data_IF_893166476271
#
_entry.id   IF_893166476271
#
_cell.length_a   1.000
_cell.length_b   1.000
_cell.length_c   1.000
_cell.angle_alpha   90.00
_cell.angle_beta   90.00
_cell.angle_gamma   90.00
#
_symmetry.space_group_name_H-M   'P 1'
#
loop_
_entity.id
_entity.type
_entity.pdbx_description
1 polymer ?
#
# COMPACT_ATOMS: atom_id res chain seq x y z
N UNK A 1 -27.14 37.71 -6.28
CA UNK A 1 -28.41 38.43 -6.86
C UNK A 1 -29.68 37.61 -6.38
N UNK A 2 -29.76 38.57 -5.36
CA UNK A 2 -31.10 39.27 -4.98
C UNK A 2 -32.30 38.24 -5.26
N UNK A 3 -32.67 37.27 -4.16
CA UNK A 3 -34.43 37.36 -4.12
C UNK A 3 -34.72 36.80 -2.41
N UNK A 4 -34.46 37.90 -2.09
CA UNK A 4 -34.73 38.15 -0.60
C UNK A 4 -35.83 39.58 -1.21
N UNK A 5 -37.62 39.01 -0.91
CA UNK A 5 -38.85 39.55 -1.49
C UNK A 5 -39.88 38.64 -1.00
N UNK A 6 -40.80 38.72 -0.15
CA UNK A 6 -42.21 38.36 -0.18
C UNK A 6 -42.60 37.05 1.36
N UNK A 7 -42.28 37.26 2.24
CA UNK A 7 -42.92 36.22 3.16
C UNK A 7 -43.09 37.42 4.38
N UNK A 8 -43.00 38.59 4.48
CA UNK A 8 -43.21 39.55 5.71
C UNK A 8 -44.60 40.18 5.22
N UNK A 9 -45.21 39.79 4.38
CA UNK A 9 -46.66 41.38 3.76
C UNK A 9 -48.14 40.32 3.81
N UNK A 10 -47.51 38.48 4.09
CA UNK A 10 -49.40 37.89 4.19
C UNK A 10 -49.74 37.65 5.56
N UNK A 11 -48.48 37.74 6.82
CA UNK A 11 -48.94 37.58 8.93
C UNK A 11 -49.40 38.58 8.90
N UNK A 12 -49.47 40.03 8.98
CA UNK A 12 -49.81 41.13 9.41
C UNK A 12 -51.72 41.26 9.21
N UNK A 13 -52.26 40.97 7.85
CA UNK A 13 -53.62 41.14 7.42
C UNK A 13 -54.33 40.49 8.17
N UNK A 14 -54.39 39.42 8.34
CA UNK A 14 -54.86 37.91 8.48
C UNK A 14 -54.92 37.89 10.09
N UNK A 15 -54.08 38.68 10.93
CA UNK A 15 -54.16 38.41 12.63
C UNK A 15 -55.16 39.80 12.79
N UNK A 16 -55.63 40.72 12.36
CA UNK A 16 -56.88 40.98 13.03
C UNK A 16 -57.87 40.71 13.00
N UNK A 17 -58.38 39.87 12.28
CA UNK A 17 -60.02 39.73 12.29
C UNK A 17 -60.13 38.27 12.88
N UNK A 18 -58.58 37.42 13.50
CA UNK A 18 -59.01 35.95 13.94
C UNK A 18 -59.88 36.34 15.67
N UNK A 19 -60.67 35.20 15.74
CA UNK A 19 -61.28 35.10 16.99
C UNK A 19 -60.17 34.61 18.28
N UNK A 20 -60.20 35.07 19.28
CA UNK A 20 -59.18 34.35 20.25
C UNK A 20 -59.18 32.97 20.67
N UNK A 21 -60.53 32.14 20.19
CA UNK A 21 -60.71 30.67 20.01
C UNK A 21 -59.80 30.20 18.76
N UNK A 22 -59.95 30.73 17.53
CA UNK A 22 -58.70 30.15 16.50
C UNK A 22 -57.51 31.23 16.34
N UNK A 23 -57.29 31.61 16.82
CA UNK A 23 -55.64 32.35 17.63
C UNK A 23 -55.34 31.01 18.72
N UNK A 24 -56.31 30.25 19.00
CA UNK A 24 -55.58 29.47 19.90
C UNK A 24 -55.58 28.21 19.13
N UNK A 25 -56.69 27.79 18.39
CA UNK A 25 -56.54 26.99 17.20
C UNK A 25 -54.83 27.27 16.35
N UNK A 26 -54.46 27.91 15.74
CA UNK A 26 -53.31 28.51 15.30
C UNK A 26 -52.26 27.93 15.96
N UNK A 27 -52.34 28.72 17.11
CA UNK A 27 -51.11 28.71 18.47
C UNK A 27 -50.28 26.94 18.86
N UNK A 28 -51.55 26.70 18.95
CA UNK A 28 -51.90 24.80 18.78
C UNK A 28 -51.47 24.07 17.74
N UNK A 29 -51.48 24.75 16.56
CA UNK A 29 -51.48 23.68 15.55
C UNK A 29 -49.92 24.00 15.20
N UNK A 30 -49.35 25.61 15.27
CA UNK A 30 -47.72 25.76 14.98
C UNK A 30 -47.00 24.72 16.00
N UNK A 31 -46.97 24.99 17.13
CA UNK A 31 -46.90 23.76 18.45
C UNK A 31 -46.55 22.73 17.69
N UNK A 32 -47.77 22.15 17.33
CA UNK A 32 -47.87 20.84 16.81
C UNK A 32 -46.60 20.34 15.88
N UNK A 33 -46.53 21.52 14.77
CA UNK A 33 -45.94 21.45 13.67
C UNK A 33 -44.39 21.53 14.09
N UNK A 34 -43.93 22.86 15.05
CA UNK A 34 -43.04 22.34 15.69
C UNK A 34 -42.09 20.99 16.38
N UNK A 35 -42.74 20.92 17.12
CA UNK A 35 -42.65 19.63 18.09
C UNK A 35 -42.49 18.33 16.75
N UNK A 36 -43.16 17.91 15.52
CA UNK A 36 -42.91 16.94 14.71
C UNK A 36 -41.83 17.69 14.13
N UNK A 37 -41.59 18.71 13.75
CA UNK A 37 -39.96 19.13 13.12
C UNK A 37 -38.70 19.08 14.16
N UNK A 38 -39.23 19.25 14.99
CA UNK A 38 -38.13 19.21 16.09
C UNK A 38 -37.73 17.58 16.53
N UNK A 39 -38.87 16.71 16.07
CA UNK A 39 -38.49 15.09 16.83
C UNK A 39 -37.96 14.48 15.83
N UNK A 40 -38.04 15.19 14.41
CA UNK A 40 -37.34 14.61 12.40
C UNK A 40 -36.07 15.29 12.86
N UNK A 41 -35.72 16.34 12.97
CA UNK A 41 -34.49 16.71 13.50
C UNK A 41 -33.88 15.85 14.14
N UNK A 42 -34.13 15.21 15.43
CA UNK A 42 -33.50 14.59 16.90
C UNK A 42 -33.45 13.31 15.90
N UNK A 43 -34.36 12.63 15.41
CA UNK A 43 -33.90 11.19 14.46
C UNK A 43 -33.09 11.34 13.43
N UNK A 44 -32.80 12.58 12.79
CA UNK A 44 -32.00 12.89 12.16
C UNK A 44 -30.69 12.83 11.88
N UNK A 45 -30.29 13.86 13.20
CA UNK A 45 -29.07 13.79 14.50
C UNK A 45 -28.93 12.31 14.71
N UNK A 46 -29.71 11.35 15.23
CA UNK A 46 -29.12 10.34 15.54
C UNK A 46 -28.86 9.41 14.39
N UNK A 47 -29.00 9.16 13.33
CA UNK A 47 -29.10 8.53 12.21
C UNK A 47 -27.58 8.98 12.11
N UNK A 48 -27.44 10.75 11.68
CA UNK A 48 -26.08 10.97 12.07
C UNK A 48 -24.90 10.81 12.48
N UNK A 49 -24.93 10.29 14.08
CA UNK A 49 -24.12 9.91 14.89
C UNK A 49 -24.07 8.68 14.36
N UNK A 50 -25.14 7.59 14.17
CA UNK A 50 -24.87 6.44 13.65
C UNK A 50 -24.11 6.21 12.68
N UNK A 51 -24.22 7.11 11.75
CA UNK A 51 -23.64 6.54 10.34
C UNK A 51 -21.67 7.44 10.40
N UNK A 52 -21.53 8.31 11.37
CA UNK A 52 -20.40 8.64 11.76
C UNK A 52 -19.69 7.44 12.23
N UNK A 53 -19.96 6.67 13.06
CA UNK A 53 -19.22 6.38 14.21
C UNK A 53 -19.21 4.64 12.70
N UNK A 54 -20.14 4.53 12.22
CA UNK A 54 -19.66 3.29 11.35
C UNK A 54 -18.65 3.64 9.77
N UNK A 55 -18.79 4.96 9.67
CA UNK A 55 -17.70 5.34 9.05
C UNK A 55 -16.24 5.47 9.47
N UNK A 56 -15.92 5.94 10.69
CA UNK A 56 -15.06 5.73 11.65
C UNK A 56 -14.49 4.63 11.84
N UNK A 57 -15.30 3.12 11.70
CA UNK A 57 -14.77 1.78 12.10
C UNK A 57 -14.62 0.87 10.72
N UNK A 58 -15.34 1.74 9.22
CA UNK A 58 -14.40 1.47 8.23
C UNK A 58 -13.57 1.77 6.97
N UNK A 59 -13.31 3.27 8.35
CA UNK A 59 -12.03 4.18 7.95
C UNK A 59 -11.10 3.16 8.28
N UNK A 60 -11.07 2.85 9.79
CA UNK A 60 -10.16 2.39 10.48
C UNK A 60 -10.05 0.59 10.23
N UNK A 61 -10.87 0.05 9.80
CA UNK A 61 -10.70 -1.11 8.68
C UNK A 61 -9.67 -1.09 7.44
N UNK A 62 -10.13 -0.42 6.87
CA UNK A 62 -9.62 -0.26 5.31
C UNK A 62 -8.16 0.82 5.59
N UNK A 63 -7.76 1.36 6.47
CA UNK A 63 -6.28 2.21 6.95
C UNK A 63 -5.69 0.70 7.30
N UNK A 64 -6.00 -0.09 8.43
CA UNK A 64 -5.32 -1.20 8.57
C UNK A 64 -5.08 -2.03 7.62
N UNK A 65 -5.71 -2.52 6.50
CA UNK A 65 -5.61 -3.33 5.44
C UNK A 65 -4.83 -2.63 4.43
N UNK A 66 -4.80 -1.00 4.12
CA UNK A 66 -3.55 -0.53 3.66
C UNK A 66 -2.25 -0.44 3.95
N UNK A 67 -2.02 -0.71 4.99
CA UNK A 67 -1.18 -0.67 6.04
C UNK A 67 -0.19 -2.23 5.50
N UNK A 68 -1.42 -3.27 5.41
CA UNK A 68 -0.46 -4.34 5.43
C UNK A 68 -0.66 -5.15 4.27
N UNK A 69 -1.10 -3.89 3.12
CA UNK A 69 -0.41 -3.91 1.59
C UNK A 69 0.77 -3.16 1.61
N UNK A 70 0.98 -2.13 2.39
CA UNK A 70 2.46 -1.42 2.36
C UNK A 70 3.60 -2.59 3.06
N UNK A 71 3.47 -3.28 3.57
CA UNK A 71 4.08 -4.02 4.72
C UNK A 71 4.17 -5.35 3.54
N UNK A 72 3.60 -5.96 3.18
CA UNK A 72 3.70 -6.77 2.07
C UNK A 72 4.25 -6.39 0.98
N UNK A 73 4.31 -5.19 0.19
CA UNK A 73 5.12 -4.55 -0.97
C UNK A 73 6.57 -4.28 -0.48
N UNK A 74 6.82 -3.87 0.57
CA UNK A 74 7.98 -3.56 1.19
C UNK A 74 8.97 -5.00 1.28
N UNK A 75 8.55 -5.72 1.74
CA UNK A 75 9.22 -7.41 1.41
C UNK A 75 9.49 -8.07 0.34
N UNK A 76 8.23 -7.76 -0.77
CA UNK A 76 8.74 -8.07 -2.16
C UNK A 76 9.58 -7.17 -2.59
N UNK A 77 9.85 -5.66 -1.97
CA UNK A 77 10.74 -5.14 -2.75
C UNK A 77 12.09 -5.65 -2.52
N UNK A 78 12.19 -5.54 -1.04
CA UNK A 78 13.46 -6.22 -0.34
C UNK A 78 13.94 -7.70 -1.13
N UNK A 79 13.10 -8.21 -1.08
CA UNK A 79 13.07 -9.83 -1.90
C UNK A 79 13.54 -9.70 -3.46
N UNK A 80 12.98 -8.29 -3.79
CA UNK A 80 13.59 -7.85 -5.49
C UNK A 80 14.35 -7.53 -5.43
N UNK A 81 15.50 -6.56 -4.47
CA UNK A 81 16.73 -6.46 -4.43
C UNK A 81 17.61 -7.79 -4.17
N UNK A 82 17.02 -8.52 -3.10
CA UNK A 82 18.15 -9.54 -2.97
C UNK A 82 18.32 -10.56 -4.06
N UNK A 83 17.64 -10.69 -4.86
CA UNK A 83 17.32 -11.19 -5.76
C UNK A 83 18.37 -10.91 -7.52
N UNK A 84 18.29 -9.65 -7.30
CA UNK A 84 18.80 -8.78 -8.16
C UNK A 84 20.47 -8.52 -7.70
N UNK A 85 20.51 -8.71 -6.64
CA UNK A 85 22.01 -8.57 -5.96
C UNK A 85 22.73 -10.39 -6.31
N UNK A 86 21.92 -11.67 -5.97
CA UNK A 86 22.12 -12.45 -6.35
C UNK A 86 22.11 -12.82 -7.83
N UNK A 87 21.35 -12.09 -8.73
CA UNK A 87 21.81 -12.38 -9.88
C UNK A 87 22.83 -11.53 -10.72
N UNK A 88 23.04 -10.72 -9.95
CA UNK A 88 24.66 -9.85 -10.61
C UNK A 88 25.56 -11.18 -9.82
N UNK A 89 25.53 -11.76 -9.02
CA UNK A 89 26.57 -12.75 -8.76
C UNK A 89 26.44 -13.67 -9.49
N UNK A 90 25.62 -14.34 -10.08
CA UNK A 90 25.29 -15.05 -10.90
C UNK A 90 26.30 -14.74 -12.26
N UNK A 91 25.90 -13.86 -12.77
CA UNK A 91 26.52 -12.71 -13.80
C UNK A 91 28.36 -13.03 -13.69
N UNK A 92 29.03 -12.56 -12.24
CA UNK A 92 30.29 -12.65 -12.08
C UNK A 92 30.96 -14.42 -12.00
N UNK A 93 30.60 -15.16 -11.35
CA UNK A 93 30.51 -16.77 -11.33
C UNK A 93 30.37 -17.05 -12.64
N UNK A 94 29.43 -16.81 -13.69
CA UNK A 94 29.58 -17.33 -14.93
C UNK A 94 30.06 -16.64 -16.19
N UNK A 95 30.78 -15.32 -15.79
CA UNK A 95 32.07 -15.10 -15.96
C UNK A 95 32.94 -15.25 -15.65
N UNK A 96 34.07 -15.56 -14.42
CA UNK A 96 34.68 -16.74 -14.11
C UNK A 96 34.98 -18.05 -14.55
N UNK A 97 33.72 -18.44 -14.79
CA UNK A 97 33.33 -20.10 -15.46
C UNK A 97 34.09 -20.48 -16.77
N UNK A 98 33.40 -19.39 -17.73
CA UNK A 98 34.04 -19.07 -19.11
C UNK A 98 35.03 -18.87 -19.08
N UNK A 99 35.97 -18.09 -18.24
CA UNK A 99 37.50 -18.23 -18.81
C UNK A 99 37.83 -19.45 -17.71
N UNK A 100 37.77 -20.30 -17.05
CA UNK A 100 38.33 -21.37 -16.86
C UNK A 100 38.24 -22.17 -17.80
N UNK A 101 36.97 -22.47 -18.21
CA UNK A 101 36.54 -22.97 -19.57
C UNK A 101 37.49 -22.71 -20.75
N UNK A 102 37.70 -21.60 -21.14
CA UNK A 102 38.74 -21.12 -22.06
C UNK A 102 40.21 -21.65 -21.66
N UNK A 103 40.63 -21.81 -20.79
CA UNK A 103 42.02 -21.91 -20.17
C UNK A 103 42.76 -23.39 -20.41
N UNK A 104 41.00 -24.45 -20.23
CA UNK A 104 40.91 -25.53 -20.35
C UNK A 104 40.97 -26.09 -21.49
N UNK A 105 40.42 -25.60 -22.80
CA UNK A 105 40.47 -25.54 -24.28
C UNK A 105 41.95 -24.88 -24.99
N UNK A 106 42.12 -24.45 -24.26
CA UNK A 106 43.43 -23.79 -24.44
C UNK A 106 44.89 -25.35 -24.13
N UNK A 107 44.97 -25.26 -22.50
CA UNK A 107 45.45 -26.40 -22.05
C UNK A 107 45.23 -27.62 -23.41
N UNK A 108 44.18 -28.02 -23.55
CA UNK A 108 43.72 -29.70 -24.46
C UNK A 108 44.25 -29.22 -25.45
N UNK A 109 44.10 -27.84 -26.54
CA UNK A 109 44.52 -27.60 -27.65
C UNK A 109 46.40 -28.23 -27.82
N UNK A 110 46.62 -27.68 -26.74
CA UNK A 110 48.00 -27.73 -26.48
C UNK A 110 48.53 -29.06 -25.74
N UNK A 111 47.65 -30.15 -24.94
CA UNK A 111 48.29 -31.20 -24.95
C UNK A 111 47.55 -32.23 -26.38
N UNK A 112 47.16 -31.45 -27.21
CA UNK A 112 47.21 -32.31 -28.57
C UNK A 112 48.18 -32.23 -29.61
N UNK A 113 48.65 -31.10 -29.53
CA UNK A 113 50.01 -30.67 -30.44
C UNK A 113 51.13 -31.00 -29.83
N UNK A 114 51.48 -31.72 -28.79
CA UNK A 114 52.87 -32.33 -27.84
C UNK A 114 52.25 -33.47 -28.10
N UNK A 115 50.93 -34.52 -28.01
CA UNK A 115 50.94 -35.85 -28.40
C UNK A 115 51.89 -35.70 -29.97
N UNK A 116 50.85 -34.90 -30.74
CA UNK A 116 51.44 -35.25 -31.99
C UNK A 116 52.58 -35.00 -32.42
N UNK A 117 53.71 -33.92 -32.13
CA UNK A 117 54.95 -33.84 -31.74
C UNK A 117 56.01 -35.63 -30.95
N UNK A 118 55.42 -36.00 -29.84
CA UNK A 118 55.17 -36.73 -29.19
C UNK A 118 55.79 -38.27 -30.00
N UNK A 119 53.94 -38.69 -31.39
CA UNK A 119 54.23 -39.79 -31.63
C UNK A 119 54.86 -39.58 -33.34
N UNK A 120 55.06 -38.13 -33.29
CA UNK A 120 56.36 -38.34 -34.74
C UNK A 120 57.96 -38.51 -34.22
N UNK A 121 58.03 -38.27 -32.94
CA UNK A 121 59.15 -38.74 -32.43
C UNK A 121 59.35 -39.68 -32.33
N UNK A 122 58.51 -40.52 -32.01
CA UNK A 122 58.46 -42.15 -31.77
C UNK A 122 58.24 -43.04 -32.85
N UNK A 123 57.67 -42.12 -34.23
CA UNK A 123 57.98 -42.81 -35.98
C UNK A 123 59.44 -43.07 -35.71
N UNK A 124 59.96 -41.94 -35.63
CA UNK A 124 61.69 -41.74 -35.59
C UNK A 124 62.47 -42.77 -35.00
N UNK A 125 62.01 -42.81 -33.65
CA UNK A 125 62.70 -43.51 -32.91
C UNK A 125 62.89 -45.53 -33.35
N UNK A 126 61.51 -45.53 -33.26
CA UNK A 126 61.27 -47.17 -33.40
C UNK A 126 62.25 -47.88 -32.05
N UNK A 127 61.73 -47.34 -30.90
CA UNK A 127 62.57 -48.07 -29.74
C UNK A 127 62.39 -47.64 -28.46
N UNK A 128 62.75 -47.96 -27.58
CA UNK A 128 62.48 -47.47 -26.27
C UNK A 128 64.16 -46.83 -25.78
N UNK A 129 64.53 -45.93 -25.29
CA UNK A 129 65.74 -45.08 -25.16
C UNK A 129 66.81 -46.44 -24.27
N UNK A 130 66.00 -46.98 -23.59
CA UNK A 130 67.21 -48.24 -22.71
C UNK A 130 67.65 -49.00 -23.66
N UNK A 131 66.75 -49.61 -24.81
CA UNK A 131 67.39 -50.49 -25.87
C UNK A 131 67.99 -49.84 -26.96
N UNK A 132 67.52 -48.96 -27.22
CA UNK A 132 68.57 -48.05 -28.04
C UNK A 132 70.13 -47.22 -27.50
N UNK A 133 69.53 -47.48 -26.23
CA UNK A 133 71.31 -46.83 -25.64
C UNK A 133 72.16 -47.89 -25.87
N UNK A 134 71.62 -49.06 -25.17
CA UNK A 134 71.97 -50.57 -25.01
C UNK A 134 73.17 -51.07 -26.36
N UNK A 135 71.99 -50.85 -27.45
CA UNK A 135 72.22 -51.14 -28.47
C UNK A 135 73.62 -50.12 -29.13
N UNK A 136 73.66 -48.82 -29.31
CA UNK A 136 74.51 -47.58 -29.38
C UNK A 136 75.83 -47.82 -28.46
N UNK A 137 75.77 -48.47 -26.81
CA UNK A 137 76.90 -48.93 -26.39
C UNK A 137 77.48 -50.13 -27.25
N UNK A 138 76.49 -51.03 -27.22
CA UNK A 138 77.14 -52.20 -27.73
C UNK A 138 77.77 -52.10 -29.63
N UNK A 139 77.75 -51.21 -29.75
CA UNK A 139 78.25 -50.61 -31.03
C UNK A 139 79.51 -49.82 -31.49
N UNK A 140 79.31 -48.80 -30.28
CA UNK A 140 80.18 -47.98 -30.05
C UNK A 140 81.52 -48.87 -29.18
N UNK A 141 81.19 -49.69 -28.77
CA UNK A 141 82.26 -50.38 -27.76
C UNK A 141 83.01 -51.08 -29.58
N UNK A 142 82.39 -52.10 -30.14
CA UNK A 142 82.43 -53.05 -30.63
C UNK A 142 83.50 -51.98 -32.21
N UNK A 143 83.11 -50.50 -32.33
CA UNK A 143 84.26 -49.33 -32.75
C UNK A 143 85.82 -49.24 -32.34
N UNK A 144 85.31 -49.17 -31.04
CA UNK A 144 86.52 -48.82 -31.01
C UNK A 144 87.48 -49.94 -30.20
N UNK A 145 87.30 -51.37 -29.60
CA UNK A 145 88.14 -51.85 -28.95
C UNK A 145 88.22 -53.26 -30.01
N UNK A 146 88.12 -53.38 -31.39
CA UNK A 146 88.18 -54.25 -32.47
C UNK A 146 89.05 -53.71 -33.51
N UNK A 147 89.53 -54.26 -34.20
CA UNK A 147 90.10 -53.52 -35.21
C UNK A 147 89.67 -54.51 -36.41
N UNK A 148 89.14 -53.30 -37.34
CA UNK A 148 88.13 -53.92 -38.22
C UNK A 148 88.45 -53.67 -39.81
N UNK A 149 88.14 -54.27 -40.84
CA UNK A 149 88.66 -53.58 -42.04
C UNK A 149 87.52 -52.26 -42.55
N UNK A 150 88.56 -51.37 -43.02
CA UNK A 150 87.24 -49.77 -43.09
C UNK A 150 85.83 -50.15 -43.81
N UNK A 151 85.67 -50.93 -44.85
CA UNK A 151 84.34 -51.01 -45.24
C UNK A 151 83.16 -51.62 -44.03
N UNK A 152 83.88 -51.89 -42.96
CA UNK A 152 83.04 -52.50 -41.60
C UNK A 152 82.38 -50.99 -41.10
N UNK A 153 83.91 -50.32 -40.72
CA UNK A 153 83.74 -48.98 -39.84
C UNK A 153 83.18 -48.11 -40.61
N UNK A 154 83.57 -48.07 -41.92
CA UNK A 154 82.16 -46.94 -42.38
C UNK A 154 80.88 -47.34 -41.93
N UNK A 155 80.49 -48.82 -42.21
CA UNK A 155 79.33 -49.05 -41.97
C UNK A 155 78.63 -49.43 -40.80
N UNK A 156 79.13 -49.59 -39.65
CA UNK A 156 79.47 -49.53 -38.24
C UNK A 156 79.25 -47.59 -37.41
N UNK A 157 79.76 -46.98 -38.27
CA UNK A 157 80.04 -45.36 -38.37
C UNK A 157 78.40 -44.83 -38.93
N UNK A 158 77.77 -45.57 -40.00
CA UNK A 158 76.44 -45.16 -40.21
C UNK A 158 75.45 -45.97 -39.18
N UNK A 159 75.54 -46.88 -38.94
CA UNK A 159 74.40 -47.68 -38.10
C UNK A 159 74.68 -46.53 -36.64
N UNK A 160 75.65 -46.48 -35.87
CA UNK A 160 76.10 -45.15 -35.05
C UNK A 160 75.05 -44.14 -34.89
N UNK A 161 75.60 -43.29 -36.12
CA UNK A 161 74.55 -42.07 -36.52
C UNK A 161 73.12 -42.47 -36.44
N UNK A 162 72.68 -43.39 -37.01
CA UNK A 162 71.64 -43.60 -37.19
C UNK A 162 70.92 -43.83 -35.53
N UNK A 163 71.79 -44.89 -34.84
CA UNK A 163 71.05 -45.29 -33.53
C UNK A 163 71.09 -43.68 -32.55
N UNK A 164 72.28 -43.00 -33.34
CA UNK A 164 72.15 -41.52 -32.27
C UNK A 164 71.19 -40.87 -32.63
N UNK A 165 70.41 -40.72 -33.67
CA UNK A 165 69.23 -39.71 -34.13
C UNK A 165 67.94 -40.38 -33.56
N UNK A 166 68.20 -42.18 -33.55
CA UNK A 166 67.17 -42.31 -33.13
C UNK A 166 66.79 -42.32 -31.54
N UNK A 167 68.09 -42.56 -30.76
CA UNK A 167 68.11 -42.78 -29.50
C UNK A 167 67.46 -40.82 -28.62
N UNK A 168 68.23 -39.96 -29.64
CA UNK A 168 68.09 -38.89 -29.58
C UNK A 168 66.16 -38.52 -29.76
N UNK A 169 65.48 -39.06 -30.64
CA UNK A 169 63.89 -38.84 -30.79
C UNK A 169 63.75 -39.32 -29.70
N UNK A 170 64.21 -40.68 -29.14
CA UNK A 170 63.29 -41.33 -28.64
C UNK A 170 63.57 -41.01 -26.53
N UNK A 171 64.37 -39.93 -26.56
CA UNK A 171 65.08 -38.78 -25.22
C UNK A 171 63.61 -37.87 -25.85
N UNK A 172 63.48 -36.71 -26.88
CA UNK A 172 62.62 -36.39 -26.64
C UNK A 172 61.23 -36.43 -26.61
N UNK A 173 61.00 -37.87 -26.97
CA UNK A 173 59.53 -38.26 -26.88
C UNK A 173 59.25 -38.58 -25.61
N UNK A 174 59.82 -39.08 -24.91
CA UNK A 174 59.70 -39.26 -23.11
C UNK A 174 59.75 -37.57 -22.41
N UNK A 175 60.58 -36.88 -23.23
CA UNK A 175 60.22 -35.48 -22.61
C UNK A 175 58.81 -34.74 -22.63
N UNK A 176 58.88 -34.92 -24.25
CA UNK A 176 57.47 -34.53 -24.55
C UNK A 176 55.58 -35.85 -23.55
N UNK A 177 56.35 -36.60 -23.50
CA UNK A 177 55.48 -37.47 -22.31
C UNK A 177 55.08 -37.13 -21.34
N UNK A 178 56.42 -36.91 -20.60
CA UNK A 178 56.35 -35.72 -19.05
C UNK A 178 56.01 -34.86 -19.38
N UNK A 179 55.90 -34.10 -20.33
CA UNK A 179 55.12 -33.00 -20.09
C UNK A 179 53.67 -32.89 -20.42
N UNK A 180 53.28 -33.82 -20.75
CA UNK A 180 52.04 -34.42 -21.44
C UNK A 180 51.40 -34.57 -19.81
N UNK A 181 52.24 -35.02 -19.26
CA UNK A 181 51.38 -35.85 -17.77
C UNK A 181 51.20 -34.49 -17.32
N UNK A 182 52.06 -33.51 -17.32
CA UNK A 182 52.08 -32.57 -16.08
C UNK A 182 50.63 -31.82 -16.28
N UNK A 183 50.57 -31.47 -17.96
CA UNK A 183 49.81 -30.59 -18.04
C UNK A 183 48.25 -31.30 -17.82
N UNK A 184 47.96 -32.70 -17.85
CA UNK A 184 47.00 -33.50 -17.76
C UNK A 184 46.38 -33.43 -16.32
N UNK A 185 47.65 -33.38 -15.35
CA UNK A 185 47.54 -32.84 -13.54
C UNK A 185 47.17 -31.40 -13.63
N UNK A 186 47.73 -30.36 -14.32
CA UNK A 186 47.48 -29.62 -14.14
C UNK A 186 45.43 -28.67 -14.85
N UNK A 187 44.89 -29.80 -15.95
CA UNK A 187 43.40 -29.71 -16.69
C UNK A 187 42.75 -30.80 -15.08
N UNK A 188 43.42 -31.39 -14.42
CA UNK A 188 42.42 -32.28 -13.74
C UNK A 188 41.89 -30.86 -12.56
N UNK A 189 43.00 -29.65 -12.29
CA UNK A 189 42.75 -28.90 -11.09
C UNK A 189 42.08 -28.29 -11.60
N UNK A 190 42.26 -27.16 -13.17
CA UNK A 190 40.93 -26.41 -13.15
C UNK A 190 40.01 -26.73 -13.72
N UNK A 191 39.50 -28.45 -13.99
CA UNK A 191 38.22 -28.63 -14.24
C UNK A 191 37.67 -28.94 -12.55
N UNK A 192 38.18 -29.23 -11.88
CA UNK A 192 37.59 -29.16 -10.36
C UNK A 192 37.42 -27.85 -10.20
N UNK A 193 38.08 -26.58 -10.12
CA UNK A 193 37.69 -25.27 -10.03
C UNK A 193 36.32 -25.15 -11.21
N UNK A 194 36.23 -25.64 -12.01
CA UNK A 194 34.95 -25.88 -13.05
C UNK A 194 33.79 -25.79 -12.37
N UNK A 195 34.11 -27.09 -11.89
CA UNK A 195 32.94 -27.76 -10.79
C UNK A 195 32.43 -27.10 -10.01
N UNK A 196 33.59 -26.60 -9.13
CA UNK A 196 33.23 -25.84 -7.96
C UNK A 196 32.58 -24.44 -8.06
N UNK A 197 32.74 -23.68 -8.92
CA UNK A 197 31.88 -22.89 -9.45
C UNK A 197 30.49 -23.08 -10.00
N UNK A 198 30.38 -24.11 -10.73
CA UNK A 198 29.04 -24.96 -11.06
C UNK A 198 28.11 -24.78 -10.39
N UNK A 199 28.54 -25.70 -8.93
CA UNK A 199 28.01 -26.00 -7.80
C UNK A 199 27.44 -24.65 -7.53
N UNK A 200 28.48 -23.61 -6.99
CA UNK A 200 28.46 -22.22 -6.75
C UNK A 200 27.13 -21.74 -7.21
N UNK A 201 27.17 -21.52 -8.79
CA UNK A 201 25.91 -20.59 -9.62
C UNK A 201 24.89 -21.34 -9.36
N UNK A 202 24.67 -22.44 -9.29
CA UNK A 202 23.50 -23.82 -9.08
C UNK A 202 22.64 -23.32 -7.36
N UNK A 203 23.59 -22.99 -6.80
CA UNK A 203 23.15 -22.64 -5.09
C UNK A 203 22.56 -21.33 -5.51
N UNK A 204 23.31 -20.37 -6.00
CA UNK A 204 22.85 -19.20 -6.15
C UNK A 204 21.60 -18.87 -6.95
N UNK A 205 21.55 -19.77 -7.90
CA UNK A 205 20.30 -19.71 -8.86
C UNK A 205 18.81 -20.25 -8.20
N UNK A 206 18.65 -21.73 -7.34
CA UNK A 206 18.19 -22.01 -6.50
C UNK A 206 17.57 -20.98 -5.51
N UNK A 207 18.43 -19.79 -4.68
CA UNK A 207 18.17 -19.12 -3.84
C UNK A 207 17.57 -17.99 -4.02
N UNK A 208 17.78 -17.73 -5.56
CA UNK A 208 17.45 -16.66 -7.01
C UNK A 208 16.18 -16.75 -6.88
N UNK A 209 15.73 -18.30 -7.00
CA UNK A 209 14.72 -18.86 -7.48
C UNK A 209 13.25 -18.84 -6.05
N UNK A 210 14.19 -18.94 -4.83
CA UNK A 210 13.31 -19.03 -3.88
C UNK A 210 12.88 -17.70 -3.76
N UNK A 211 13.57 -16.77 -3.55
CA UNK A 211 13.30 -15.31 -3.37
C UNK A 211 12.59 -14.57 -4.43
N UNK A 212 12.71 -15.19 -5.86
CA UNK A 212 11.51 -14.66 -6.89
C UNK A 212 10.13 -15.51 -6.67
N UNK A 213 10.09 -16.49 -6.13
CA UNK A 213 8.58 -16.92 -5.77
C UNK A 213 7.98 -16.39 -4.37
N UNK A 214 8.85 -16.62 -3.50
CA UNK A 214 8.54 -15.48 -2.07
C UNK A 214 7.80 -14.09 -2.43
N UNK A 215 8.53 -13.18 -3.08
CA UNK A 215 8.15 -11.98 -4.13
C UNK A 215 7.02 -11.98 -4.64
N UNK A 216 6.63 -13.04 -5.57
CA UNK A 216 5.29 -13.16 -6.21
C UNK A 216 3.86 -13.47 -5.45
N UNK A 217 4.36 -14.62 -4.04
CA UNK A 217 3.51 -14.91 -3.07
C UNK A 217 3.06 -13.40 -2.39
N UNK A 218 3.85 -12.64 -2.19
CA UNK A 218 3.56 -11.37 -1.52
C UNK A 218 3.25 -10.13 -2.35
N UNK A 219 3.64 -10.16 -3.08
CA UNK A 219 2.42 -9.29 -4.27
C UNK A 219 1.24 -10.04 -4.59
N UNK A 220 0.69 -11.55 -4.86
CA UNK A 220 -0.57 -11.83 -4.90
C UNK A 220 -1.22 -11.35 -3.30
N UNK A 221 -0.87 -12.14 -2.39
CA UNK A 221 -0.86 -11.42 -0.96
C UNK A 221 -1.59 -9.71 -0.75
N UNK A 222 -0.99 -9.10 -1.33
CA UNK A 222 -1.13 -7.45 -1.50
C UNK A 222 -2.08 -7.23 -2.09
N UNK A 223 -2.12 -7.88 -3.75
CA UNK A 223 -3.48 -7.51 -4.21
C UNK A 223 -4.74 -8.10 -3.73
N UNK A 224 -5.14 -9.46 -3.21
CA UNK A 224 -6.23 -9.84 -2.25
C UNK A 224 -6.68 -8.88 -1.29
N UNK A 225 -5.44 -8.56 -0.23
CA UNK A 225 -5.50 -7.57 0.88
C UNK A 225 -6.19 -6.23 0.03
N UNK A 226 -5.69 -5.80 -1.08
CA UNK A 226 -6.38 -4.40 -1.63
C UNK A 226 -7.64 -4.10 -2.58
N UNK A 227 -8.11 -6.09 -2.47
CA UNK A 227 -9.36 -6.10 -3.04
C UNK A 227 -10.13 -5.62 -1.80
N UNK A 228 -9.98 -5.94 -1.04
CA UNK A 228 -10.91 -6.07 0.12
C UNK A 228 -10.48 -4.74 0.92
N UNK A 229 -9.78 -4.02 0.91
CA UNK A 229 -9.27 -2.55 1.22
C UNK A 229 -9.74 -1.58 0.11
N UNK A 230 -10.35 -1.33 -1.02
CA UNK A 230 -11.04 -1.34 -2.15
C UNK A 230 -12.82 -1.58 -1.61
N UNK A 231 -13.00 -2.53 -1.32
CA UNK A 231 -14.65 -3.25 -1.11
C UNK A 231 -15.07 -2.22 0.27
N UNK A 232 -13.84 -1.84 1.38
CA UNK A 232 -14.65 -1.17 2.01
C UNK A 232 -14.11 0.88 1.97
N UNK A 233 -13.56 0.86 0.99
CA UNK A 233 -13.40 1.92 0.64
C UNK A 233 -14.86 2.49 -0.31
N UNK A 234 -15.58 1.94 -1.39
CA UNK A 234 -16.99 2.01 -1.79
C UNK A 234 -17.55 2.19 -0.36
N UNK A 235 -17.89 1.35 0.26
CA UNK A 235 -18.87 1.48 1.26
C UNK A 235 -18.60 2.70 1.95
N UNK A 236 -17.44 2.98 2.30
CA UNK A 236 -17.15 4.23 2.79
C UNK A 236 -17.61 5.42 1.97
N UNK A 237 -17.50 5.54 0.89
CA UNK A 237 -17.61 6.46 -0.40
C UNK A 237 -19.55 6.49 -0.47
N UNK A 238 -19.84 5.49 -0.28
CA UNK A 238 -21.12 5.21 0.01
C UNK A 238 -22.18 6.05 1.04
N UNK A 239 -22.16 5.59 2.68
CA UNK A 239 -21.90 5.96 3.49
C UNK A 239 -21.84 7.35 3.54
N UNK A 240 -20.21 8.37 3.05
CA UNK A 240 -20.22 10.17 2.83
C UNK A 240 -21.36 10.63 2.19
N UNK A 241 -21.95 9.36 1.10
CA UNK A 241 -22.76 10.15 0.00
C UNK A 241 -24.30 10.22 0.93
N UNK A 242 -24.53 9.32 1.41
CA UNK A 242 -25.85 9.21 2.53
C UNK A 242 -25.58 10.40 3.36
N UNK A 243 -24.45 10.31 4.09
CA UNK A 243 -24.20 11.43 5.38
C UNK A 243 -24.51 12.64 4.33
N UNK A 244 -24.33 13.05 3.30
CA UNK A 244 -24.30 14.39 2.51
C UNK A 244 -25.73 14.87 2.23
N UNK A 245 -26.63 13.62 1.68
CA UNK A 245 -27.94 13.80 1.89
C UNK A 245 -28.90 13.78 2.60
N UNK A 246 -28.46 13.15 4.39
CA UNK A 246 -29.13 14.07 5.49
C UNK A 246 -28.71 14.55 6.07
N UNK A 247 -27.58 15.12 5.78
CA UNK A 247 -27.50 16.65 6.23
C UNK A 247 -28.29 17.88 4.94
N UNK A 248 -28.05 17.99 3.92
CA UNK A 248 -29.12 18.67 3.22
C UNK A 248 -30.66 18.57 3.79
N UNK A 249 -31.31 17.81 4.20
CA UNK A 249 -32.45 18.02 4.85
C UNK A 249 -32.58 18.60 6.61
N UNK A 250 -31.07 18.85 6.96
CA UNK A 250 -31.39 19.27 8.08
C UNK A 250 -31.72 20.96 8.44
N UNK A 251 -31.05 21.64 7.37
CA UNK A 251 -30.99 23.05 6.88
C UNK A 251 -32.70 23.44 6.38
N UNK A 252 -32.90 23.40 5.70
CA UNK A 252 -34.66 23.04 5.38
C UNK A 252 -35.40 22.98 6.87
N UNK A 253 -35.42 21.93 7.41
CA UNK A 253 -35.98 21.87 8.92
C UNK A 253 -35.85 22.85 9.86
N UNK A 254 -34.26 23.24 10.03
CA UNK A 254 -34.21 24.26 11.04
C UNK A 254 -34.88 25.31 10.37
N UNK A 255 -34.83 25.99 8.99
CA UNK A 255 -35.50 26.84 8.81
C UNK A 255 -36.73 27.11 8.77
N UNK A 256 -37.64 26.02 8.77
CA UNK A 256 -38.95 26.06 8.72
C UNK A 256 -38.90 26.09 10.10
N UNK A 257 -38.39 25.28 11.29
CA UNK A 257 -38.82 25.55 12.69
C UNK A 257 -38.46 27.30 12.97
N UNK A 258 -37.30 28.01 12.56
CA UNK A 258 -37.52 29.10 12.55
C UNK A 258 -38.64 29.86 12.27
N UNK A 259 -38.98 29.94 11.42
CA UNK A 259 -40.15 30.32 10.93
C UNK A 259 -41.66 30.11 11.66
N UNK A 260 -41.92 28.60 11.74
CA UNK A 260 -42.74 28.56 13.00
C UNK A 260 -42.71 29.18 13.84
N UNK A 261 -41.61 29.25 14.22
CA UNK A 261 -41.71 30.03 15.72
C UNK A 261 -41.67 31.41 15.54
N UNK A 262 -41.26 32.19 14.52
CA UNK A 262 -41.54 33.06 14.72
C UNK A 262 -43.09 33.25 14.23
N UNK A 263 -43.74 32.81 13.60
CA UNK A 263 -45.13 33.06 13.89
C UNK A 263 -45.62 32.78 14.75
N UNK A 264 -44.80 31.76 15.93
CA UNK A 264 -46.02 31.43 16.98
C UNK A 264 -45.60 32.69 17.95
N UNK A 265 -44.98 33.09 17.67
CA UNK A 265 -44.29 34.39 18.89
C UNK A 265 -45.57 35.78 18.72
N UNK A 266 -45.70 36.16 17.04
CA UNK A 266 -46.75 36.81 16.45
C UNK A 266 -48.20 36.52 17.31
N UNK A 267 -48.67 35.08 17.24
CA UNK A 267 -49.63 34.72 17.42
C UNK A 267 -49.95 34.97 19.37
N UNK A 268 -49.21 34.47 19.73
CA UNK A 268 -48.88 34.86 21.43
C UNK A 268 -49.01 36.18 21.82
N UNK A 269 -48.41 37.22 21.31
CA UNK A 269 -48.40 38.50 21.36
C UNK A 269 -49.52 38.84 21.13
N UNK A 270 -50.29 39.06 19.85
CA UNK A 270 -51.68 39.38 19.72
C UNK A 270 -52.73 38.48 20.76
N UNK A 271 -52.33 37.28 21.59
CA UNK A 271 -53.40 36.54 22.04
C UNK A 271 -53.20 37.20 23.49
N UNK A 272 -51.76 37.75 23.77
CA UNK A 272 -51.50 38.71 24.76
C UNK A 272 -52.27 39.50 25.06
N UNK A 273 -52.61 40.60 24.20
CA UNK A 273 -53.22 41.60 23.69
C UNK A 273 -54.69 41.83 24.04
N UNK A 274 -55.09 40.79 23.22
CA UNK A 274 -56.40 40.29 23.18
C UNK A 274 -56.80 40.05 25.01
N UNK A 275 -56.07 39.57 25.53
CA UNK A 275 -56.62 39.39 26.81
C UNK A 275 -56.12 40.36 28.01
N UNK A 276 -55.34 41.01 27.69
CA UNK A 276 -55.48 42.32 28.49
C UNK A 276 -56.37 42.97 28.19
N UNK A 277 -57.11 43.70 26.87
CA UNK A 277 -58.07 44.45 26.49
C UNK A 277 -59.19 43.89 27.08
N UNK A 278 -59.37 42.30 26.92
CA UNK A 278 -60.44 41.98 27.80
C UNK A 278 -60.55 42.36 29.56
N UNK A 279 -59.18 41.91 29.80
CA UNK A 279 -59.25 42.64 31.31
C UNK A 279 -59.74 44.04 32.04
N UNK A 280 -58.92 44.95 30.60
CA UNK A 280 -59.23 46.46 31.11
C UNK A 280 -60.76 46.42 30.45
N UNK A 281 -61.61 45.93 29.79
CA UNK A 281 -63.02 45.87 29.45
C UNK A 281 -63.40 45.24 30.68
N UNK A 282 -63.22 44.55 31.74
CA UNK A 282 -64.01 43.82 32.42
C UNK A 282 -63.85 44.74 33.78
N UNK A 283 -62.90 45.11 33.95
CA UNK A 283 -62.45 46.01 34.79
C UNK A 283 -62.94 47.50 34.43
N UNK A 284 -62.84 48.15 33.42
CA UNK A 284 -63.97 49.00 33.35
C UNK A 284 -65.73 48.97 33.48
N UNK A 285 -65.78 47.72 32.91
CA UNK A 285 -67.41 47.34 33.14
C UNK A 285 -67.93 47.60 35.07
N UNK A 286 -66.93 46.74 35.50
CA UNK A 286 -66.88 46.50 36.20
C UNK A 286 -66.76 48.16 37.58
N UNK A 287 -66.04 48.91 37.06
CA UNK A 287 -65.86 50.24 37.68
C UNK A 287 -67.59 51.12 37.13
N UNK A 288 -67.77 50.89 35.94
CA UNK A 288 -68.86 51.67 35.75
C UNK A 288 -70.38 50.75 36.19
N UNK A 289 -70.16 49.66 36.35
CA UNK A 289 -71.52 48.91 37.33
C UNK A 289 -71.25 49.51 39.43
N UNK A 290 -69.79 49.97 39.72
CA UNK A 290 -69.52 50.50 40.49
C UNK A 290 -70.08 51.35 41.29
N UNK A 291 -70.07 52.37 39.65
CA UNK A 291 -70.07 54.05 39.69
C UNK A 291 -72.40 53.70 39.75
N UNK A 292 -72.27 52.91 39.03
CA UNK A 292 -73.54 53.31 38.91
C UNK A 292 -74.69 52.52 40.14
N UNK A 293 -73.52 52.05 41.14
CA UNK A 293 -74.28 51.87 42.26
C UNK A 293 -74.03 52.47 43.54
N UNK A 294 -72.61 53.27 43.35
CA UNK A 294 -72.12 54.36 44.38
C UNK A 294 -73.37 55.48 44.00
N UNK A 295 -74.18 56.00 42.37
CA UNK A 295 -75.24 56.85 42.32
C UNK A 295 -76.39 56.82 43.02
N UNK A 296 -77.07 55.12 42.63
CA UNK A 296 -77.96 54.37 43.42
C UNK A 296 -78.46 54.74 44.51
N UNK A 297 -77.17 54.91 45.64
CA UNK A 297 -77.36 54.35 46.95
C UNK A 297 -77.44 53.05 47.41
N UNK A 298 -76.90 52.40 46.36
CA UNK A 298 -76.87 50.59 46.86
C UNK A 298 -75.90 50.20 47.25
N UNK A 299 -76.14 49.13 48.27
CA UNK A 299 -75.00 48.35 48.84
C UNK A 299 -73.41 47.99 47.73
N UNK A 300 -72.63 48.68 48.55
CA UNK A 300 -71.28 48.58 47.86
C UNK A 300 -70.53 47.43 48.24
N UNK A 301 -69.71 46.85 47.10
CA UNK A 301 -68.74 45.59 47.57
C UNK A 301 -67.71 46.14 48.26
N UNK A 302 -66.56 45.95 48.77
CA UNK A 302 -65.46 45.71 49.35
C UNK A 302 -64.84 46.20 48.24
N UNK A 303 -64.55 45.38 47.20
CA UNK A 303 -64.05 45.40 45.46
C UNK A 303 -64.21 46.42 44.89
N UNK A 304 -65.94 46.89 44.66
CA UNK A 304 -66.53 47.69 43.96
C UNK A 304 -65.43 48.88 44.80
N UNK A 305 -65.74 49.29 46.33
CA UNK A 305 -64.64 50.52 46.83
C UNK A 305 -63.99 50.61 46.44
N UNK A 306 -62.77 49.28 46.61
CA UNK A 306 -61.31 50.34 46.53
C UNK A 306 -61.01 50.46 44.54
N UNK A 307 -62.05 49.63 43.62
CA UNK A 307 -62.09 50.08 42.26
C UNK A 307 -62.34 51.35 41.79
N UNK A 308 -63.19 52.16 42.80
CA UNK A 308 -63.93 53.78 43.11
C UNK A 308 -62.63 54.28 43.19
N UNK A 309 -61.87 53.73 44.13
CA UNK A 309 -60.67 54.58 44.86
C UNK A 309 -59.45 54.66 43.94
N UNK A 310 -59.32 53.30 43.46
CA UNK A 310 -57.71 53.37 42.60
C UNK A 310 -58.05 54.05 41.39
N UNK A 311 -59.68 53.95 40.72
CA UNK A 311 -60.00 54.92 40.01
C UNK A 311 -60.07 56.87 40.35
N UNK A 312 -59.76 57.21 41.44
CA UNK A 312 -60.40 58.23 41.91
C UNK A 312 -61.42 59.14 41.90
N UNK A 313 -62.67 58.40 41.75
CA UNK A 313 -63.80 58.39 42.00
C UNK A 313 -64.31 59.19 43.08
N UNK A 314 -63.70 58.71 44.44
CA UNK A 314 -63.93 58.43 45.80
C UNK A 314 -62.32 58.97 46.20
N UNK A 315 -63.02 59.53 46.77
CA UNK A 315 -61.49 60.66 47.58
C UNK A 315 -62.47 60.35 49.02
N UNK A 316 -60.98 60.13 49.77
CA UNK A 316 -61.50 60.11 51.70
C UNK A 316 -61.24 61.29 51.99
N UNK A 317 -62.19 62.82 52.25
CA UNK A 317 -61.45 63.40 53.34
C UNK A 317 -60.57 63.13 54.57
N UNK A 318 -59.82 63.20 54.72
CA UNK A 318 -59.45 62.97 56.49
C UNK A 318 -59.68 64.70 56.75
N UNK A 319 -60.99 64.23 57.72
CA UNK A 319 -60.86 65.17 58.53
C UNK A 319 -60.96 64.78 59.93
#
# INVERSE_FOLDING_TARGET
MNNDVSTTGIATADLSNLNERELKGKVNELRSRIEKSERQLASIFKDLKINRTDIDGLKEKRDSLNQQVKERVAKAQELRSKRDEINKAIGEYKGKRSDVNSKTQELFSGIAGLKEQRDECNKLSHGSVESLSKAYEDELEAFLNKELPLAVEIKIFQKLNDLSKRLYAAKKANELHSQIQDSYKDSKGIHKEGDELHEVIQKLSDESQACHLEMLENFKSADEIRKEANMYHSQLTDKIANINSIKDKIDPLKTSIANNRKELSLYLDKLKDLQLTKEEHKVSQKHNDARERLQKNARLSLEDLKLLIEKGDVKFSND
#
